data_IF_790564163621
#
_entry.id   IF_790564163621
#
_cell.length_a   1.000
_cell.length_b   1.000
_cell.length_c   1.000
_cell.angle_alpha   90.00
_cell.angle_beta   90.00
_cell.angle_gamma   90.00
#
_symmetry.space_group_name_H-M   'P 1'
#
loop_
_entity.id
_entity.type
_entity.pdbx_description
1 polymer ?
#
# COMPACT_ATOMS: atom_id res chain seq x y z
N UNK A 1 8.20 -18.29 -73.19
CA UNK A 1 8.08 -19.39 -71.80
C UNK A 1 9.17 -18.66 -70.64
N UNK A 2 8.78 -17.70 -69.97
CA UNK A 2 9.49 -16.80 -69.18
C UNK A 2 9.27 -17.36 -67.59
N UNK A 3 9.88 -17.83 -66.74
CA UNK A 3 9.94 -18.61 -65.95
C UNK A 3 10.16 -17.34 -64.21
N UNK A 4 9.08 -16.71 -63.87
CA UNK A 4 9.56 -15.77 -62.92
C UNK A 4 9.60 -16.17 -61.70
N UNK A 5 11.36 -15.98 -61.56
CA UNK A 5 11.88 -16.13 -60.07
C UNK A 5 11.41 -15.67 -58.87
N UNK A 6 10.73 -15.98 -58.03
CA UNK A 6 10.07 -15.45 -57.00
C UNK A 6 10.85 -15.17 -56.10
N UNK A 7 11.81 -14.23 -55.57
CA UNK A 7 12.15 -13.89 -54.32
C UNK A 7 11.52 -13.77 -52.94
N UNK A 8 11.58 -14.81 -52.23
CA UNK A 8 10.58 -14.48 -51.44
C UNK A 8 11.11 -13.76 -49.93
N UNK A 9 10.09 -12.72 -50.02
CA UNK A 9 10.42 -11.51 -49.16
C UNK A 9 11.01 -12.31 -47.45
N UNK A 10 12.07 -11.94 -47.16
CA UNK A 10 12.12 -11.95 -45.22
C UNK A 10 10.91 -12.15 -44.50
N UNK A 11 10.68 -13.02 -44.03
CA UNK A 11 9.52 -13.45 -43.00
C UNK A 11 9.59 -12.82 -41.83
N UNK A 12 8.88 -11.82 -41.38
CA UNK A 12 9.67 -11.14 -40.11
C UNK A 12 9.89 -12.11 -38.78
N UNK A 13 9.49 -13.36 -38.76
CA UNK A 13 9.75 -14.49 -37.91
C UNK A 13 11.22 -14.73 -37.57
N UNK A 14 12.19 -13.85 -38.02
CA UNK A 14 13.50 -14.03 -38.18
C UNK A 14 14.23 -13.36 -37.24
N UNK A 15 13.74 -12.05 -36.88
CA UNK A 15 13.83 -11.16 -36.31
C UNK A 15 14.07 -11.23 -34.79
N UNK A 16 12.71 -11.96 -34.04
CA UNK A 16 12.36 -12.50 -32.50
C UNK A 16 12.83 -13.65 -32.44
N UNK A 17 14.09 -14.20 -32.03
CA UNK A 17 14.12 -14.95 -31.26
C UNK A 17 13.28 -15.33 -30.26
N UNK A 18 12.56 -16.68 -30.28
CA UNK A 18 11.79 -17.47 -28.80
C UNK A 18 12.39 -17.42 -27.75
N UNK A 19 13.48 -16.98 -27.61
CA UNK A 19 14.45 -17.23 -26.28
C UNK A 19 14.45 -15.69 -26.27
N UNK A 20 14.49 -14.53 -26.81
CA UNK A 20 14.71 -13.22 -26.31
C UNK A 20 13.01 -12.88 -26.63
N UNK A 21 12.31 -13.51 -27.04
CA UNK A 21 10.33 -12.87 -27.15
C UNK A 21 9.71 -13.68 -25.82
N UNK A 22 10.64 -14.66 -24.73
CA UNK A 22 10.25 -15.33 -23.30
C UNK A 22 10.63 -14.37 -22.62
N UNK A 23 12.23 -13.64 -22.98
CA UNK A 23 13.00 -13.15 -21.74
C UNK A 23 12.45 -11.31 -21.92
N UNK A 24 12.20 -10.90 -22.94
CA UNK A 24 11.10 -10.25 -22.84
C UNK A 24 9.94 -9.97 -22.39
N UNK A 25 8.91 -11.20 -22.53
CA UNK A 25 7.74 -11.14 -21.81
C UNK A 25 8.06 -11.24 -20.24
N UNK A 26 9.24 -11.87 -20.04
CA UNK A 26 8.99 -11.82 -18.22
C UNK A 26 9.63 -10.88 -17.94
N UNK A 27 10.53 -10.09 -18.65
CA UNK A 27 11.06 -8.89 -18.07
C UNK A 27 9.69 -7.45 -17.67
N UNK A 28 9.28 -7.65 -18.87
CA UNK A 28 7.79 -6.90 -18.65
C UNK A 28 6.85 -6.97 -18.01
N UNK A 29 6.97 -8.49 -17.80
CA UNK A 29 5.54 -9.12 -16.59
C UNK A 29 6.44 -8.76 -15.36
N UNK A 30 7.68 -8.80 -14.89
CA UNK A 30 8.79 -8.70 -13.16
C UNK A 30 8.47 -6.97 -13.28
N UNK A 31 8.54 -6.48 -14.21
CA UNK A 31 8.62 -4.75 -14.18
C UNK A 31 6.97 -4.37 -13.77
N UNK A 32 5.62 -5.40 -14.66
CA UNK A 32 4.68 -4.36 -14.28
C UNK A 32 4.21 -4.64 -12.94
N UNK A 33 4.75 -6.59 -12.19
CA UNK A 33 4.12 -6.52 -11.03
C UNK A 33 4.82 -5.49 -9.45
N UNK A 34 6.23 -5.21 -10.44
CA UNK A 34 6.85 -4.55 -9.38
C UNK A 34 6.25 -2.57 -9.48
N UNK A 35 5.94 -2.63 -10.31
CA UNK A 35 5.06 -0.99 -10.49
C UNK A 35 3.89 -1.01 -9.73
N UNK A 36 2.90 -2.27 -10.21
CA UNK A 36 1.37 -2.49 -9.16
C UNK A 36 1.82 -2.51 -7.65
N UNK A 37 2.47 -3.60 -7.28
CA UNK A 37 3.05 -3.93 -5.40
C UNK A 37 3.87 -2.30 -5.17
N UNK A 38 4.64 -1.29 -5.78
CA UNK A 38 5.43 -0.30 -5.53
C UNK A 38 4.55 0.84 -5.39
N UNK A 39 3.67 1.39 -6.55
CA UNK A 39 2.97 2.35 -6.90
C UNK A 39 1.59 2.38 -6.58
N UNK A 40 1.21 1.47 -7.40
CA UNK A 40 -0.59 1.58 -7.25
C UNK A 40 -1.08 0.64 -5.82
N UNK A 41 -1.17 -0.36 -5.42
CA UNK A 41 -1.05 -1.24 -4.27
C UNK A 41 -1.27 -0.04 -2.81
N UNK A 42 -0.37 0.44 -2.70
CA UNK A 42 -0.34 1.46 -1.50
C UNK A 42 -1.06 2.48 -1.43
N UNK A 43 -1.36 3.03 -2.76
CA UNK A 43 -2.20 4.01 -2.63
C UNK A 43 -3.82 4.35 -3.12
N UNK A 44 -4.01 3.34 -2.47
CA UNK A 44 -5.15 2.59 -2.26
C UNK A 44 -5.61 1.84 -1.42
N UNK A 45 -5.96 2.35 0.19
CA UNK A 45 -6.41 2.01 1.13
C UNK A 45 -8.00 1.32 0.68
N UNK A 46 -8.40 0.33 1.37
CA UNK A 46 -9.37 -0.40 1.57
C UNK A 46 -10.59 -0.51 2.53
N UNK A 47 -11.29 -0.17 2.63
CA UNK A 47 -12.45 -0.65 3.80
C UNK A 47 -12.46 -1.90 3.20
N UNK A 48 -12.22 -2.44 4.78
CA UNK A 48 -12.96 -3.73 5.29
C UNK A 48 -13.72 -3.69 6.16
N UNK A 49 -15.22 -4.31 6.15
CA UNK A 49 -16.29 -4.20 7.41
C UNK A 49 -16.16 -5.54 7.96
N UNK A 50 -16.03 -5.69 9.08
CA UNK A 50 -16.29 -6.80 10.04
C UNK A 50 -16.97 -6.94 11.21
N UNK A 51 -18.43 -7.50 11.05
CA UNK A 51 -19.19 -7.89 11.85
C UNK A 51 -18.53 -8.75 13.52
N UNK A 52 -18.62 -8.14 14.96
CA UNK A 52 -17.59 -9.25 15.59
C UNK A 52 -18.93 -9.39 15.82
N UNK A 53 -19.49 -10.68 16.28
CA UNK A 53 -20.64 -11.21 17.40
C UNK A 53 -19.20 -11.72 18.86
N UNK A 54 -19.90 -10.85 19.63
CA UNK A 54 -19.40 -11.05 20.65
C UNK A 54 -20.73 -11.41 21.85
N UNK A 55 -20.06 -12.77 21.95
CA UNK A 55 -21.33 -13.20 22.91
C UNK A 55 -21.27 -13.08 24.68
N UNK A 56 -20.56 -12.16 24.86
CA UNK A 56 -20.08 -11.99 26.20
C UNK A 56 -20.22 -9.95 26.50
N UNK A 57 -20.29 -9.60 25.10
CA UNK A 57 -20.65 -7.91 25.24
C UNK A 57 -21.75 -7.55 25.64
N UNK A 58 -21.85 -6.45 27.15
CA UNK A 58 -22.82 -5.73 27.39
C UNK A 58 -23.85 -5.19 26.62
N UNK A 59 -24.66 -5.04 26.49
CA UNK A 59 -26.00 -4.73 25.54
C UNK A 59 -25.50 -3.34 25.35
N UNK A 60 -25.43 -2.33 26.44
CA UNK A 60 -25.16 -1.13 26.05
C UNK A 60 -23.94 -1.06 24.98
N UNK A 61 -23.12 -1.97 24.32
CA UNK A 61 -21.87 -2.01 23.54
C UNK A 61 -22.45 -2.64 22.09
N UNK A 62 -23.60 -2.81 21.84
CA UNK A 62 -23.82 -3.45 20.97
C UNK A 62 -24.37 -2.51 19.88
N UNK A 63 -23.79 -2.65 18.61
CA UNK A 63 -23.74 -1.97 17.18
C UNK A 63 -22.00 -1.05 17.86
N UNK A 64 -21.68 -0.93 18.60
CA UNK A 64 -20.27 -0.30 18.78
C UNK A 64 -19.28 -0.19 17.33
N UNK A 65 -19.38 0.90 16.50
CA UNK A 65 -18.46 1.22 15.45
C UNK A 65 -17.09 1.22 16.09
N UNK A 66 -16.07 0.57 15.80
CA UNK A 66 -14.30 0.64 15.72
C UNK A 66 -13.46 0.94 14.28
N UNK A 67 -13.48 2.18 14.06
CA UNK A 67 -12.23 2.28 13.19
C UNK A 67 -10.85 1.77 13.51
N UNK A 68 -10.23 1.08 12.43
CA UNK A 68 -8.46 0.58 12.85
C UNK A 68 -7.81 1.23 11.72
N UNK A 69 -6.59 1.58 12.15
CA UNK A 69 -5.93 1.96 11.53
C UNK A 69 -4.43 1.54 11.91
N UNK A 70 -3.98 0.98 10.45
CA UNK A 70 -2.44 0.45 11.09
C UNK A 70 -1.61 0.36 9.80
N UNK A 71 0.00 0.04 9.69
CA UNK A 71 0.66 -0.39 8.78
C UNK A 71 0.63 1.00 7.99
N UNK A 72 0.88 2.16 8.18
CA UNK A 72 0.77 2.94 7.48
C UNK A 72 2.29 3.34 6.36
N UNK A 73 3.34 2.59 7.45
CA UNK A 73 4.66 2.82 6.71
C UNK A 73 5.46 3.69 6.32
N UNK A 74 4.94 5.09 6.73
CA UNK A 74 5.35 6.45 6.24
C UNK A 74 6.46 6.87 6.39
N UNK A 75 7.50 7.11 5.22
CA UNK A 75 8.96 7.71 4.94
C UNK A 75 9.37 7.79 3.57
N UNK A 76 10.63 7.75 3.65
CA UNK A 76 10.91 8.48 2.32
C UNK A 76 10.64 7.88 0.78
N UNK A 77 10.26 6.46 0.81
CA UNK A 77 9.61 6.49 0.02
C UNK A 77 8.40 5.67 0.10
N UNK A 78 7.58 6.06 0.78
CA UNK A 78 5.97 5.74 0.96
C UNK A 78 5.04 7.17 1.16
N UNK A 79 4.81 7.58 -0.14
CA UNK A 79 4.27 8.98 -0.26
C UNK A 79 3.23 9.08 0.65
N UNK A 80 2.84 10.90 1.44
CA UNK A 80 1.81 10.81 2.22
C UNK A 80 0.36 10.89 1.18
N UNK A 81 0.02 10.81 0.61
CA UNK A 81 -1.53 10.30 -0.29
C UNK A 81 -2.19 9.00 0.14
N UNK A 82 -1.52 7.90 0.41
CA UNK A 82 -2.13 7.03 1.00
C UNK A 82 -2.95 7.00 2.46
N UNK A 83 -1.88 7.89 3.23
CA UNK A 83 -2.62 8.25 4.60
C UNK A 83 -3.44 9.54 4.84
N UNK A 84 -3.66 10.30 4.13
CA UNK A 84 -4.64 11.15 3.76
C UNK A 84 -5.87 10.93 3.29
N UNK A 85 -6.15 9.75 2.40
CA UNK A 85 -6.77 8.91 1.51
C UNK A 85 -7.47 8.04 2.75
N UNK A 86 -6.49 7.35 3.82
CA UNK A 86 -7.00 6.49 4.94
C UNK A 86 -7.74 7.13 6.12
N UNK A 87 -7.47 9.01 6.39
CA UNK A 87 -7.91 9.72 7.37
C UNK A 87 -9.50 10.09 6.81
N UNK A 88 -9.61 10.25 5.28
CA UNK A 88 -10.62 10.79 4.89
C UNK A 88 -11.45 9.95 4.74
N UNK A 89 -11.35 8.85 4.62
CA UNK A 89 -11.86 7.49 4.81
C UNK A 89 -12.24 7.04 6.08
N UNK A 90 -11.96 7.22 7.14
CA UNK A 90 -11.98 6.68 8.16
C UNK A 90 -13.26 7.86 8.98
N UNK A 91 -12.60 9.18 8.68
CA UNK A 91 -13.79 10.13 8.79
C UNK A 91 -15.49 10.50 8.32
N UNK A 92 -15.14 9.24 7.38
CA UNK A 92 -16.39 9.00 6.52
C UNK A 92 -17.16 8.26 7.13
N UNK A 93 -16.76 7.38 7.85
CA UNK A 93 -17.29 6.13 8.52
C UNK A 93 -18.04 6.45 9.74
N UNK A 94 -17.79 7.23 10.08
CA UNK A 94 -18.61 7.89 11.47
C UNK A 94 -18.79 6.79 12.82
N UNK A 95 -17.84 6.81 13.17
CA UNK A 95 -16.90 5.70 13.94
C UNK A 95 -16.96 6.14 15.44
N UNK A 96 -17.34 5.13 15.99
CA UNK A 96 -17.39 5.65 17.80
C UNK A 96 -16.27 5.86 18.16
N UNK A 97 -15.13 5.13 17.89
CA UNK A 97 -13.85 4.98 17.96
C UNK A 97 -13.22 5.11 17.19
N UNK A 98 -11.81 5.04 16.86
CA UNK A 98 -10.96 5.53 16.45
C UNK A 98 -9.81 4.45 16.50
N UNK A 99 -8.93 3.64 16.05
CA UNK A 99 -8.07 3.05 16.89
C UNK A 99 -6.56 2.80 15.73
N UNK A 100 -5.62 3.20 16.78
CA UNK A 100 -4.38 3.46 15.64
C UNK A 100 -3.13 2.71 16.19
N UNK A 101 -3.46 1.14 15.15
CA UNK A 101 -2.63 0.16 16.70
C UNK A 101 -0.77 0.16 15.77
N UNK A 102 -0.06 0.45 15.11
CA UNK A 102 1.19 1.41 14.78
C UNK A 102 1.58 1.15 13.76
N UNK A 103 3.48 0.23 13.38
CA UNK A 103 3.94 0.73 12.31
C UNK A 103 3.57 1.91 10.87
N UNK A 104 3.33 3.22 11.56
CA UNK A 104 2.91 4.64 11.57
C UNK A 104 4.57 4.66 10.69
N UNK A 105 5.92 4.14 10.77
CA UNK A 105 6.98 5.55 10.44
C UNK A 105 7.89 4.13 9.66
N UNK A 106 8.41 4.01 8.80
CA UNK A 106 9.05 3.06 8.25
C UNK A 106 10.43 3.06 7.52
N UNK A 107 11.41 2.44 7.93
CA UNK A 107 12.86 2.34 6.81
C UNK A 107 13.17 1.24 6.15
N UNK A 108 13.43 1.84 4.88
CA UNK A 108 13.70 0.20 3.91
C UNK A 108 15.03 -0.36 4.88
N UNK A 109 14.84 -1.31 4.65
CA UNK A 109 15.38 -2.44 4.99
C UNK A 109 17.25 -2.60 5.02
N UNK A 110 17.54 -1.94 4.36
CA UNK A 110 18.84 -1.41 3.80
C UNK A 110 19.51 -0.67 4.46
N UNK A 111 18.63 0.79 4.57
CA UNK A 111 18.84 1.78 5.45
C UNK A 111 19.01 1.82 6.65
N UNK A 112 18.39 0.47 7.36
CA UNK A 112 17.88 0.47 8.80
C UNK A 112 19.62 -0.03 9.38
N UNK A 113 20.07 -1.28 8.49
CA UNK A 113 21.51 -1.62 8.66
C UNK A 113 22.54 -0.47 8.84
N UNK A 114 21.86 0.58 8.32
CA UNK A 114 23.12 1.81 7.94
C UNK A 114 22.98 2.94 8.97
N UNK A 115 22.25 2.70 9.86
CA UNK A 115 22.25 3.36 10.87
C UNK A 115 20.87 4.54 10.60
N UNK A 116 20.12 4.04 9.44
CA UNK A 116 18.68 5.33 9.17
C UNK A 116 17.23 5.40 10.26
N UNK A 117 17.83 4.64 11.27
CA UNK A 117 16.17 4.83 12.32
C UNK A 117 16.54 6.40 12.92
N UNK A 118 17.71 6.93 12.96
CA UNK A 118 17.89 8.38 13.22
C UNK A 118 16.77 9.13 12.03
N UNK A 119 17.16 8.91 10.90
CA UNK A 119 16.52 9.04 9.84
C UNK A 119 15.23 8.98 9.52
N UNK A 120 14.90 7.68 10.27
CA UNK A 120 13.34 7.67 10.27
C UNK A 120 12.69 8.96 10.86
N UNK A 121 13.23 9.46 12.05
CA UNK A 121 12.38 10.19 12.96
C UNK A 121 11.88 11.33 12.18
N UNK A 122 12.50 11.97 11.36
CA UNK A 122 12.02 13.16 11.02
C UNK A 122 10.44 12.70 10.59
N UNK A 123 10.33 11.65 9.76
CA UNK A 123 8.82 11.27 9.67
C UNK A 123 7.85 11.33 10.84
N UNK A 124 8.15 10.90 11.98
CA UNK A 124 6.92 11.13 13.05
C UNK A 124 6.47 11.97 12.97
N UNK A 125 6.83 13.42 12.89
CA UNK A 125 6.08 14.27 13.43
C UNK A 125 5.18 14.62 12.49
N UNK A 126 5.33 14.78 10.90
CA UNK A 126 5.08 14.92 9.79
C UNK A 126 3.50 13.48 9.98
N UNK A 127 3.72 12.44 10.29
CA UNK A 127 2.66 11.43 10.42
C UNK A 127 1.89 11.65 11.04
N UNK A 128 2.34 11.96 12.64
CA UNK A 128 1.55 12.54 13.50
C UNK A 128 0.17 13.43 13.48
N UNK A 129 0.87 14.39 12.29
CA UNK A 129 0.56 15.56 12.25
C UNK A 129 -0.83 15.18 11.10
N UNK A 130 -0.86 13.99 10.15
CA UNK A 130 -1.74 13.61 9.30
C UNK A 130 -2.92 12.70 10.34
N UNK A 131 -2.60 11.97 11.32
CA UNK A 131 -3.18 11.30 12.01
C UNK A 131 -3.91 11.99 12.74
N UNK A 132 -3.28 13.07 13.15
CA UNK A 132 -4.44 14.04 14.15
C UNK A 132 -5.76 14.38 13.98
N UNK A 133 -5.73 14.69 12.36
CA UNK A 133 -7.11 15.06 11.24
C UNK A 133 -7.80 13.83 11.62
N UNK A 134 -7.77 12.93 12.15
CA UNK A 134 -8.86 11.73 12.40
C UNK A 134 -9.25 11.90 13.46
N UNK A 135 -11.41 12.09 13.05
CA UNK A 135 -12.10 11.90 14.47
C UNK A 135 -12.99 10.87 14.68
N UNK A 136 -13.66 10.65 15.49
CA UNK A 136 -14.22 9.79 15.93
C UNK A 136 -15.21 10.15 17.25
N UNK A 137 -16.71 9.96 17.29
CA UNK A 137 -17.24 10.39 18.03
C UNK A 137 -17.14 10.35 19.44
N UNK A 138 -16.48 9.41 19.79
CA UNK A 138 -15.79 9.30 21.53
C UNK A 138 -14.67 9.37 21.55
N UNK A 139 -13.53 9.04 20.73
CA UNK A 139 -11.99 9.80 20.41
C UNK A 139 -11.30 8.86 20.16
N UNK A 140 -10.54 9.19 19.79
CA UNK A 140 -9.06 8.36 19.00
C UNK A 140 -7.64 7.95 20.12
N UNK A 141 -7.57 6.56 19.64
CA UNK A 141 -6.70 6.18 20.74
C UNK A 141 -5.91 5.35 19.69
N UNK A 142 -4.39 5.74 20.12
CA UNK A 142 -3.46 5.52 19.90
C UNK A 142 -2.38 4.51 20.78
N UNK A 143 -2.07 3.37 20.01
CA UNK A 143 -1.27 2.04 20.92
C UNK A 143 -0.20 2.05 20.25
N UNK A 144 1.12 2.30 20.65
CA UNK A 144 2.30 2.03 20.13
C UNK A 144 3.35 1.12 21.22
N UNK A 145 3.41 -0.10 20.71
CA UNK A 145 4.83 -0.90 21.39
C UNK A 145 5.74 -0.05 21.58
N UNK A 146 6.76 -0.38 22.73
CA UNK A 146 7.96 0.59 22.91
C UNK A 146 8.50 -0.51 22.61
N UNK A 147 9.56 -0.34 21.36
CA UNK A 147 10.64 -1.16 21.16
C UNK A 147 11.60 -2.05 22.10
#
# INVERSE_FOLDING_TARGET
MLRVRQEKAPRLSQFVNRRNFLKAALATGALAIAVESAILEPNHPKLVRIELPLARLPEAWDGLKIAQLSDLHYGEYFPVMPIRKAVDMVNGLDADLVVLTGDFVTVPLFKKYLGGRKRAARFIEPCANLLAQVRARRGVLAYSREP
#
